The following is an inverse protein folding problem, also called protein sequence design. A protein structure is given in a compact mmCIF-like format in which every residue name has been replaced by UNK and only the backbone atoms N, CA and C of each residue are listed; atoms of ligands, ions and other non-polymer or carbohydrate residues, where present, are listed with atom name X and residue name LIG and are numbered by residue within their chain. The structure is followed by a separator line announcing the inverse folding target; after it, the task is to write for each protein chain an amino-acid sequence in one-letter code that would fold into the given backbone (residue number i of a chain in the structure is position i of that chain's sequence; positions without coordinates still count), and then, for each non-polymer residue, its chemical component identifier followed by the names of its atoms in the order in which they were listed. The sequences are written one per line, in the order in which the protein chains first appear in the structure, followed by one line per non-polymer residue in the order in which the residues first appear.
data_IF_595245783254
#
_entry.id   IF_595245783254
#
_cell.length_a   1.000
_cell.length_b   1.000
_cell.length_c   1.000
_cell.angle_alpha   90.00
_cell.angle_beta   90.00
_cell.angle_gamma   90.00
#
_symmetry.space_group_name_H-M   'P 1'
#
loop_
_entity.id
_entity.type
_entity.pdbx_description
1 polymer ?
#
# COMPACT_ATOMS: atom_id res chain seq x y z
N UNK A 1 8.02 75.14 34.22
CA UNK A 1 7.32 74.63 33.92
C UNK A 1 7.76 73.56 32.27
N UNK A 2 8.67 72.50 33.23
CA UNK A 2 9.34 71.81 32.70
C UNK A 2 9.38 70.07 33.00
N UNK A 3 8.48 69.40 34.18
CA UNK A 3 8.54 68.19 34.61
C UNK A 3 7.89 67.40 34.05
N UNK A 4 6.37 67.65 33.76
CA UNK A 4 5.28 66.91 33.01
C UNK A 4 5.85 66.33 31.82
N UNK A 5 6.94 66.65 31.29
CA UNK A 5 6.85 65.80 30.01
C UNK A 5 7.90 64.57 29.47
N UNK A 6 8.46 64.45 30.92
CA UNK A 6 9.28 63.63 31.42
C UNK A 6 8.55 62.38 31.80
N UNK A 7 8.03 62.17 32.42
CA UNK A 7 6.63 61.21 32.89
C UNK A 7 5.77 60.30 32.00
N UNK A 8 5.33 61.16 31.09
CA UNK A 8 4.72 60.68 29.59
C UNK A 8 5.55 59.94 28.94
N UNK A 9 7.11 60.22 28.40
CA UNK A 9 7.55 59.34 27.82
C UNK A 9 8.59 58.11 28.15
N UNK A 10 8.34 57.81 29.84
CA UNK A 10 8.63 56.99 30.76
C UNK A 10 7.21 56.10 30.88
N UNK A 11 6.23 56.75 30.68
CA UNK A 11 4.62 55.48 30.81
C UNK A 11 4.84 55.02 29.42
N UNK A 12 4.72 55.87 28.33
CA UNK A 12 4.80 54.83 27.02
C UNK A 12 5.72 54.08 26.98
N UNK A 13 6.67 54.26 27.37
CA UNK A 13 7.98 53.13 26.93
C UNK A 13 7.63 51.92 27.89
N UNK A 14 7.40 52.09 28.97
CA UNK A 14 6.91 50.88 29.84
C UNK A 14 5.62 50.00 28.87
N UNK A 15 5.03 51.01 28.81
CA UNK A 15 3.79 50.28 27.97
C UNK A 15 3.80 49.93 26.93
N UNK A 16 4.88 49.71 26.06
CA UNK A 16 5.24 49.43 24.95
C UNK A 16 6.20 48.21 25.23
N UNK A 17 6.95 48.34 26.09
CA UNK A 17 8.32 47.05 26.86
C UNK A 17 7.00 46.12 27.28
N UNK A 18 6.22 46.26 28.18
CA UNK A 18 5.24 45.19 28.30
C UNK A 18 4.41 44.80 27.35
N UNK A 19 3.84 45.44 25.70
CA UNK A 19 3.41 44.76 24.77
C UNK A 19 4.18 44.06 24.45
N UNK A 20 5.58 44.26 24.25
CA UNK A 20 6.56 43.52 23.43
C UNK A 20 6.49 42.25 24.30
N UNK A 21 6.59 42.38 25.62
CA UNK A 21 6.84 40.87 26.53
C UNK A 21 5.66 40.34 26.08
N UNK A 22 4.61 40.87 26.16
CA UNK A 22 3.03 39.83 26.45
C UNK A 22 2.87 39.17 24.51
N UNK A 23 3.37 39.55 23.64
CA UNK A 23 3.50 39.37 22.38
C UNK A 23 4.61 38.32 22.12
N UNK A 24 5.93 38.28 22.55
CA UNK A 24 6.83 37.57 22.74
C UNK A 24 6.30 35.95 23.47
N UNK A 25 5.77 36.21 24.42
CA UNK A 25 5.09 35.08 25.65
C UNK A 25 4.30 34.89 25.14
N UNK A 26 3.31 35.14 24.04
CA UNK A 26 2.49 34.41 23.25
C UNK A 26 2.69 33.45 22.28
N UNK A 27 3.81 34.42 21.42
CA UNK A 27 4.37 33.43 20.17
C UNK A 27 5.30 32.28 20.46
N UNK A 28 5.90 32.14 21.79
CA UNK A 28 6.51 31.17 22.62
C UNK A 28 5.53 30.08 22.84
N UNK A 29 4.23 30.31 23.23
CA UNK A 29 3.33 29.49 23.95
C UNK A 29 2.52 28.93 22.36
N UNK A 30 2.47 29.93 21.17
CA UNK A 30 1.99 29.37 20.35
C UNK A 30 2.97 28.21 19.53
N UNK A 31 4.20 28.34 19.66
CA UNK A 31 5.23 27.14 18.73
C UNK A 31 5.53 26.22 19.98
N UNK A 32 4.99 26.61 21.34
CA UNK A 32 5.13 25.28 21.62
C UNK A 32 3.84 24.23 21.88
N UNK A 33 2.71 24.89 21.46
CA UNK A 33 1.85 23.98 21.53
C UNK A 33 1.81 22.97 20.33
N UNK A 34 2.35 24.25 19.35
CA UNK A 34 2.67 23.31 17.93
C UNK A 34 3.57 22.86 18.01
N UNK A 35 4.60 22.82 18.38
CA UNK A 35 5.42 21.52 18.83
C UNK A 35 5.01 20.38 19.40
N UNK A 36 3.79 20.60 20.76
CA UNK A 36 3.54 19.49 21.07
C UNK A 36 2.76 18.73 20.83
N UNK A 37 1.48 19.41 20.16
CA UNK A 37 0.79 18.93 19.14
C UNK A 37 1.57 17.99 17.60
N UNK A 38 2.62 18.22 17.23
CA UNK A 38 3.51 17.86 15.84
C UNK A 38 3.72 16.61 16.96
N UNK A 39 4.50 16.80 17.73
CA UNK A 39 4.70 15.34 19.06
C UNK A 39 3.92 14.22 18.85
N UNK A 40 2.75 14.95 19.55
CA UNK A 40 1.59 13.61 19.20
C UNK A 40 1.30 13.16 18.33
N UNK A 41 1.13 13.59 17.21
CA UNK A 41 0.65 13.58 16.38
C UNK A 41 1.39 12.42 15.51
N UNK A 42 3.07 12.49 15.91
CA UNK A 42 3.96 11.85 14.95
C UNK A 42 3.80 10.33 16.31
N UNK A 43 3.77 10.71 17.11
CA UNK A 43 3.50 9.49 18.83
C UNK A 43 2.20 8.70 17.87
N UNK A 44 1.30 9.25 18.14
CA UNK A 44 -0.10 8.68 17.58
C UNK A 44 -0.13 7.84 16.60
N UNK A 45 0.92 8.31 15.61
CA UNK A 45 1.09 7.65 13.78
C UNK A 45 2.26 6.42 13.94
N UNK A 46 2.78 6.52 14.92
CA UNK A 46 4.25 5.51 15.21
C UNK A 46 3.45 4.38 16.11
N UNK A 47 2.94 4.96 17.26
CA UNK A 47 2.62 3.67 18.18
C UNK A 47 0.82 3.48 17.95
N UNK A 48 0.00 4.11 17.58
CA UNK A 48 -1.74 3.91 17.55
C UNK A 48 -1.87 3.37 15.83
N UNK A 49 -1.70 4.40 15.60
CA UNK A 49 -2.36 3.95 13.92
C UNK A 49 -1.46 2.69 13.35
N UNK A 50 -0.45 2.49 13.11
CA UNK A 50 0.42 1.74 13.00
C UNK A 50 0.41 0.75 12.90
N UNK A 51 -0.54 0.56 14.08
CA UNK A 51 -0.59 -1.06 14.35
C UNK A 51 -2.67 -1.20 14.82
N UNK A 52 -3.47 -0.45 13.91
CA UNK A 52 -5.04 -0.29 13.84
C UNK A 52 -5.42 -1.15 12.44
N UNK A 53 -4.64 -2.20 12.54
CA UNK A 53 -5.00 -2.81 11.39
C UNK A 53 -6.29 -3.27 10.64
N UNK A 54 -7.00 -2.95 9.89
CA UNK A 54 -8.18 -3.29 9.20
C UNK A 54 -8.55 -4.07 8.21
N UNK A 55 -9.70 -4.59 7.97
CA UNK A 55 -10.23 -5.27 6.69
C UNK A 55 -10.93 -4.13 5.99
N UNK A 56 -10.88 -3.82 4.75
CA UNK A 56 -11.75 -3.09 4.19
C UNK A 56 -12.22 -3.79 3.04
N UNK A 57 -13.58 -3.68 3.07
CA UNK A 57 -14.37 -4.22 1.92
C UNK A 57 -14.85 -3.09 1.06
N UNK A 58 -14.65 -4.06 -0.43
CA UNK A 58 -15.38 -3.75 -1.53
C UNK A 58 -16.03 -4.64 -2.39
N UNK A 59 -17.19 -4.12 -3.32
CA UNK A 59 -18.05 -4.77 -3.82
C UNK A 59 -17.86 -4.54 -5.55
N UNK A 60 -17.15 -5.03 -6.40
CA UNK A 60 -17.12 -4.83 -7.72
C UNK A 60 -17.94 -6.07 -8.87
N UNK A 61 -18.94 -5.21 -9.41
CA UNK A 61 -19.68 -5.82 -10.24
C UNK A 61 -19.00 -5.74 -11.49
N UNK A 62 -18.13 -6.63 -11.56
CA UNK A 62 -17.46 -7.17 -13.19
C UNK A 62 -17.68 -8.85 -13.63
N UNK A 63 -18.57 -9.52 -12.86
CA UNK A 63 -18.50 -10.77 -13.79
C UNK A 63 -19.73 -10.74 -14.53
N UNK A 64 -19.49 -12.08 -15.38
CA UNK A 64 -20.46 -12.64 -16.61
C UNK A 64 -21.99 -12.10 -15.80
N UNK A 65 -22.96 -11.96 -16.37
CA UNK A 65 -24.23 -11.76 -16.36
C UNK A 65 -24.70 -13.60 -15.54
N UNK A 66 -25.27 -13.93 -13.99
CA UNK A 66 -25.47 -15.25 -14.09
C UNK A 66 -24.55 -15.78 -13.22
N UNK A 67 -23.01 -14.91 -13.08
CA UNK A 67 -21.92 -15.57 -12.04
C UNK A 67 -22.70 -15.36 -10.56
N UNK A 68 -21.61 -16.52 -9.56
CA UNK A 68 -21.71 -16.75 -8.20
C UNK A 68 -20.85 -15.13 -7.77
N UNK A 69 -21.20 -14.78 -6.43
CA UNK A 69 -20.41 -14.15 -6.05
C UNK A 69 -18.80 -14.38 -5.90
N UNK A 70 -17.83 -14.13 -5.86
CA UNK A 70 -16.51 -14.60 -5.67
C UNK A 70 -15.56 -13.85 -5.01
N UNK A 71 -15.26 -14.05 -3.83
CA UNK A 71 -14.46 -13.41 -2.61
C UNK A 71 -12.62 -13.70 -2.87
N UNK A 72 -12.19 -11.92 -3.08
CA UNK A 72 -10.85 -12.52 -3.32
C UNK A 72 -10.14 -11.35 -1.74
N UNK A 73 -9.61 -11.91 -1.12
CA UNK A 73 -8.13 -11.52 -0.10
C UNK A 73 -7.36 -10.39 -0.65
N UNK A 74 -7.35 -9.53 -0.64
CA UNK A 74 -6.20 -8.82 -1.41
C UNK A 74 -5.11 -8.46 -0.36
N UNK A 75 -3.94 -8.85 -0.17
CA UNK A 75 -2.45 -8.66 0.92
C UNK A 75 -2.04 -7.64 0.46
N UNK A 76 -0.76 -7.22 0.70
CA UNK A 76 0.09 -5.99 0.47
C UNK A 76 0.87 -5.43 1.03
N UNK A 77 2.44 -5.31 0.83
CA UNK A 77 3.56 -4.22 1.54
C UNK A 77 3.20 -4.91 2.99
N UNK A 78 3.44 -6.20 3.20
CA UNK A 78 3.87 -6.46 4.85
C UNK A 78 4.93 -6.49 5.10
N UNK A 79 5.50 -5.88 4.43
CA UNK A 79 6.85 -5.31 5.31
C UNK A 79 7.24 -5.93 6.54
N UNK A 80 7.59 -7.56 6.57
CA UNK A 80 7.72 -8.55 7.77
C UNK A 80 9.45 -7.96 7.89
N UNK A 81 9.32 -7.81 9.44
CA UNK A 81 10.04 -8.01 10.04
C UNK A 81 10.29 -8.72 11.25
N UNK A 82 11.58 -9.33 12.50
CA UNK A 82 10.97 -10.08 13.59
C UNK A 82 10.22 -9.10 14.69
N UNK A 83 9.65 -9.91 15.47
CA UNK A 83 9.01 -9.24 16.52
C UNK A 83 7.54 -8.59 15.80
N UNK A 84 6.87 -8.46 15.43
CA UNK A 84 5.47 -7.75 14.96
C UNK A 84 4.59 -9.05 15.38
N UNK A 85 4.66 -9.14 16.56
CA UNK A 85 3.10 -9.91 17.05
C UNK A 85 1.89 -9.55 16.70
N UNK A 86 1.56 -8.20 16.78
CA UNK A 86 0.30 -7.82 16.01
C UNK A 86 -0.12 -7.69 14.86
N UNK A 87 0.33 -7.56 14.00
CA UNK A 87 0.56 -7.95 12.45
C UNK A 87 0.76 -9.55 11.91
N UNK A 88 1.13 -10.64 12.97
CA UNK A 88 0.69 -11.53 12.81
C UNK A 88 -0.49 -12.53 13.24
N UNK A 89 -0.94 -11.33 14.62
CA UNK A 89 -2.73 -12.29 15.34
C UNK A 89 -3.37 -11.63 14.32
N UNK A 90 -3.36 -10.33 13.22
CA UNK A 90 -4.35 -9.69 12.52
C UNK A 90 -4.31 -10.34 11.04
N UNK A 91 -2.91 -11.19 11.01
CA UNK A 91 -3.45 -11.85 9.50
C UNK A 91 -3.63 -12.99 9.72
N UNK A 92 -3.38 -13.79 10.77
CA UNK A 92 -4.05 -14.99 11.36
C UNK A 92 -5.63 -15.00 11.51
N UNK A 93 -6.12 -13.43 11.79
CA UNK A 93 -7.61 -13.72 11.94
C UNK A 93 -7.98 -13.21 10.53
N UNK A 94 -7.03 -12.77 9.53
CA UNK A 94 -8.05 -12.93 7.74
C UNK A 94 -8.57 -13.90 7.38
N UNK A 95 -7.82 -15.51 7.91
CA UNK A 95 -8.38 -16.91 7.41
C UNK A 95 -9.97 -17.02 7.64
N UNK A 96 -10.46 -16.00 8.69
CA UNK A 96 -11.73 -16.18 9.18
C UNK A 96 -12.99 -15.32 8.20
N UNK A 97 -12.17 -14.59 7.53
CA UNK A 97 -13.02 -13.97 6.19
C UNK A 97 -13.46 -15.36 5.32
N UNK A 98 -12.55 -16.35 5.03
CA UNK A 98 -13.13 -17.65 4.24
C UNK A 98 -13.17 -17.10 2.59
N UNK A 99 -11.69 -16.58 2.18
CA UNK A 99 -11.94 -15.67 0.55
C UNK A 99 -12.08 -17.43 -0.05
N UNK A 100 -12.25 -17.23 -0.97
CA UNK A 100 -12.27 -18.06 -2.21
C UNK A 100 -10.86 -17.82 -2.95
N UNK A 101 -10.02 -16.80 -2.66
CA UNK A 101 -8.74 -16.57 -3.40
C UNK A 101 -7.94 -15.79 -2.84
N UNK A 102 -6.85 -16.15 -2.58
CA UNK A 102 -5.65 -14.37 -1.84
C UNK A 102 -5.05 -14.26 -3.15
N UNK A 103 -4.69 -12.88 -2.99
CA UNK A 103 -4.26 -12.11 -4.18
C UNK A 103 -2.98 -11.41 -3.48
N UNK A 104 -1.76 -11.87 -3.35
CA UNK A 104 -0.96 -11.16 -2.54
C UNK A 104 0.23 -10.55 -4.09
N UNK A 105 0.26 -8.73 -3.47
CA UNK A 105 0.58 -7.96 -3.98
C UNK A 105 2.22 -7.50 -4.07
N UNK A 106 2.77 -8.29 -3.44
CA UNK A 106 4.42 -8.09 -2.97
C UNK A 106 4.83 -7.11 -1.67
N UNK A 107 6.05 -7.17 -2.01
CA UNK A 107 6.10 -5.96 -0.36
C UNK A 107 6.62 -6.78 0.65
N UNK A 108 6.81 -8.03 0.65
CA UNK A 108 6.51 -9.09 1.96
C UNK A 108 7.53 -8.81 2.83
N UNK A 109 8.55 -8.41 2.63
CA UNK A 109 9.70 -8.19 3.37
C UNK A 109 10.56 -6.93 4.17
N UNK A 110 11.34 -6.59 4.99
CA UNK A 110 11.72 -5.65 5.21
C UNK A 110 12.94 -5.80 6.32
N UNK A 111 13.44 -7.11 6.35
CA UNK A 111 14.65 -7.66 7.11
C UNK A 111 15.21 -9.08 6.70
N UNK A 112 16.21 -9.26 6.38
CA UNK A 112 17.31 -10.65 6.19
C UNK A 112 16.14 -12.05 7.19
N UNK A 113 15.67 -11.77 8.22
CA UNK A 113 15.31 -12.68 9.34
C UNK A 113 13.61 -12.43 9.08
N UNK A 114 13.12 -11.94 7.86
CA UNK A 114 11.78 -11.24 8.03
C UNK A 114 10.96 -12.85 7.18
N UNK A 115 11.74 -13.47 6.56
CA UNK A 115 10.89 -14.90 5.93
C UNK A 115 10.53 -16.27 7.11
N UNK A 116 10.79 -16.29 8.22
CA UNK A 116 10.23 -17.33 8.78
C UNK A 116 8.96 -16.59 9.86
N UNK A 117 8.90 -14.99 10.32
CA UNK A 117 7.74 -14.54 10.70
C UNK A 117 7.22 -14.38 10.12
N UNK A 118 6.81 -14.01 8.28
CA UNK A 118 6.23 -13.84 7.20
C UNK A 118 5.14 -15.12 7.07
N UNK A 119 6.07 -16.10 6.77
CA UNK A 119 5.33 -17.22 6.83
C UNK A 119 4.48 -18.09 8.00
N UNK A 120 4.94 -17.55 9.65
CA UNK A 120 4.65 -17.89 10.65
C UNK A 120 3.07 -17.37 10.12
N UNK A 121 3.31 -15.88 10.03
CA UNK A 121 1.73 -14.63 9.64
C UNK A 121 0.89 -15.27 8.30
N UNK A 122 1.73 -16.04 7.54
CA UNK A 122 0.82 -16.46 6.41
C UNK A 122 0.33 -17.75 6.89
N UNK A 123 0.71 -18.51 7.18
CA UNK A 123 0.24 -20.06 7.78
C UNK A 123 -0.82 -20.28 7.72
N UNK A 124 -2.26 -19.79 7.78
CA UNK A 124 -3.45 -19.80 7.50
C UNK A 124 -3.93 -19.30 6.51
N UNK A 125 -3.60 -18.29 5.55
CA UNK A 125 -3.87 -18.22 4.44
C UNK A 125 -3.26 -18.98 3.39
N UNK A 126 -2.17 -19.70 3.43
CA UNK A 126 -1.76 -20.47 2.66
C UNK A 126 -2.10 -21.82 2.65
N UNK A 127 -3.71 -21.82 3.62
CA UNK A 127 -4.30 -22.96 3.08
C UNK A 127 -5.73 -22.52 1.99
N UNK A 128 -5.55 -21.24 1.75
CA UNK A 128 -6.64 -20.98 0.33
C UNK A 128 -5.59 -21.18 -1.07
N UNK A 129 -6.48 -21.28 -1.85
CA UNK A 129 -5.57 -21.05 -3.27
C UNK A 129 -5.49 -19.41 -3.41
N UNK A 130 -4.06 -19.39 -3.60
CA UNK A 130 -3.36 -17.97 -4.10
C UNK A 130 -2.80 -17.65 -4.83
N UNK A 131 -2.52 -16.31 -5.43
CA UNK A 131 -1.63 -15.89 -6.61
C UNK A 131 -0.88 -15.04 -6.24
N UNK A 132 0.64 -14.99 -6.46
CA UNK A 132 1.42 -13.87 -5.90
C UNK A 132 2.38 -13.05 -7.19
N UNK A 133 2.83 -12.06 -6.77
CA UNK A 133 3.34 -11.19 -7.58
C UNK A 133 4.80 -10.63 -6.63
N UNK A 134 5.90 -10.23 -6.62
CA UNK A 134 7.27 -9.89 -6.27
C UNK A 134 7.02 -8.12 -5.87
N UNK A 135 7.12 -7.20 -4.82
CA UNK A 135 8.13 -6.04 -4.91
C UNK A 135 9.17 -6.25 -4.63
N UNK A 136 9.75 -4.81 -4.92
CA UNK A 136 11.30 -4.44 -4.53
C UNK A 136 11.44 -4.87 -3.19
N UNK A 137 10.74 -4.75 -2.15
CA UNK A 137 11.24 -5.16 -0.66
C UNK A 137 10.98 -7.28 -1.23
N UNK A 138 10.83 -7.50 -1.88
CA UNK A 138 10.81 -9.12 -1.83
C UNK A 138 12.57 -9.39 -2.20
N UNK A 139 13.32 -8.65 -2.99
CA UNK A 139 14.51 -8.80 -3.54
C UNK A 139 15.45 -8.30 -2.63
N UNK A 140 15.37 -7.35 -2.23
CA UNK A 140 16.42 -5.79 -1.05
C UNK A 140 16.08 -5.65 0.53
N UNK A 141 16.25 -5.74 0.88
CA UNK A 141 16.45 -5.26 1.98
C UNK A 141 16.34 -3.73 1.95
N UNK A 142 15.19 -2.70 2.48
CA UNK A 142 15.06 -1.45 2.35
C UNK A 142 16.72 -0.20 3.04
N UNK A 143 16.73 0.56 2.36
CA UNK A 143 17.98 1.23 2.37
C UNK A 143 16.87 2.57 3.18
N UNK A 144 17.89 3.02 4.34
CA UNK A 144 17.52 4.60 4.43
C UNK A 144 17.93 5.58 4.07
N UNK A 145 16.78 6.09 3.55
CA UNK A 145 16.26 7.69 2.39
C UNK A 145 16.35 8.46 3.07
N UNK A 146 16.43 9.63 2.93
CA UNK A 146 15.83 11.00 2.86
C UNK A 146 14.59 10.84 3.16
N UNK A 147 13.89 11.40 4.01
CA UNK A 147 12.39 11.48 4.06
C UNK A 147 11.41 12.79 3.28
N UNK A 148 12.59 13.91 2.85
CA UNK A 148 12.35 15.31 3.03
C UNK A 148 12.34 14.76 1.25
N UNK A 149 12.90 13.66 0.63
CA UNK A 149 12.92 13.81 -1.36
C UNK A 149 11.76 13.34 -1.51
N UNK A 150 10.70 13.08 -0.77
CA UNK A 150 9.57 12.02 -1.53
C UNK A 150 8.32 13.49 -1.41
N UNK A 151 8.76 14.61 -1.37
CA UNK A 151 8.21 15.87 -1.39
C UNK A 151 8.47 16.86 -2.56
N UNK A 152 9.90 16.46 -3.93
CA UNK A 152 10.06 17.06 -4.70
C UNK A 152 10.29 16.07 -5.53
N UNK A 153 11.29 14.57 -5.17
CA UNK A 153 11.09 13.44 -6.19
C UNK A 153 10.35 12.52 -6.74
N UNK A 154 8.98 12.44 -6.16
CA UNK A 154 8.10 11.70 -6.44
C UNK A 154 8.04 10.90 -7.78
N UNK A 155 8.27 11.88 -8.89
CA UNK A 155 7.92 11.59 -10.22
C UNK A 155 9.46 11.02 -10.89
N UNK A 156 10.53 10.95 -10.50
CA UNK A 156 11.43 10.40 -11.42
C UNK A 156 12.45 8.86 -10.74
N UNK A 157 12.27 7.87 -11.81
CA UNK A 157 12.60 6.35 -11.23
C UNK A 157 13.75 7.03 -10.50
N UNK A 158 13.82 6.35 -9.79
CA UNK A 158 15.38 6.29 -8.87
C UNK A 158 16.40 5.23 -9.46
N UNK A 159 17.40 5.50 -10.28
CA UNK A 159 18.88 4.94 -10.33
C UNK A 159 19.17 3.88 -9.06
N UNK A 160 18.92 3.33 -9.41
CA UNK A 160 19.30 2.16 -7.78
C UNK A 160 21.06 1.77 -8.37
N UNK A 161 21.48 2.58 -7.23
CA UNK A 161 23.51 1.75 -7.29
C UNK A 161 22.78 0.16 -7.19
N UNK A 162 22.97 -0.63 -8.16
CA UNK A 162 22.38 -2.20 -7.73
C UNK A 162 23.55 -2.76 -6.71
N UNK A 163 24.47 -2.30 -6.71
CA UNK A 163 26.06 -2.88 -6.30
C UNK A 163 25.40 -2.76 -4.38
N UNK A 164 24.46 -1.55 -3.51
CA UNK A 164 24.56 -1.52 -2.40
C UNK A 164 23.92 -1.91 -1.52
N UNK A 165 22.56 -3.33 -2.07
CA UNK A 165 21.25 -3.33 -1.95
C UNK A 165 21.90 -5.22 -1.14
N UNK A 166 20.95 -5.20 0.43
CA UNK A 166 21.41 -6.41 1.17
C UNK A 166 20.12 -6.91 0.11
N UNK A 167 20.62 -8.30 -0.61
CA UNK A 167 19.25 -9.22 -1.31
C UNK A 167 18.69 -9.68 0.25
N UNK A 168 17.56 -10.43 -0.53
CA UNK A 168 16.71 -11.09 0.94
C UNK A 168 16.55 -12.54 0.09
N UNK A 169 16.00 -13.32 0.84
CA UNK A 169 15.67 -14.43 0.65
C UNK A 169 14.52 -14.89 -0.60
N UNK A 170 14.11 -14.33 -1.89
CA UNK A 170 13.19 -14.55 -2.11
C UNK A 170 12.72 -15.40 -2.77
N UNK A 171 13.42 -16.60 -3.59
CA UNK A 171 13.65 -18.02 -3.70
C UNK A 171 13.22 -18.75 -2.80
N UNK A 172 13.77 -18.89 -1.69
CA UNK A 172 12.60 -19.13 -0.71
C UNK A 172 11.35 -19.47 -0.45
N UNK A 173 11.28 -17.82 -0.40
CA UNK A 173 9.63 -17.35 -0.12
C UNK A 173 9.10 -17.56 -1.18
N UNK A 174 9.47 -17.90 -2.54
CA UNK A 174 8.41 -18.30 -3.59
C UNK A 174 8.52 -19.61 -3.65
N UNK A 175 9.21 -20.66 -3.34
CA UNK A 175 9.02 -21.98 -2.79
C UNK A 175 8.45 -22.34 -1.76
N UNK A 176 8.44 -21.52 -0.71
CA UNK A 176 7.04 -21.74 -0.04
C UNK A 176 5.77 -21.34 -0.03
N UNK A 177 5.71 -20.39 -0.63
CA UNK A 177 4.26 -20.19 -1.38
C UNK A 177 3.98 -21.17 -2.43
N UNK A 178 4.81 -21.31 -3.38
CA UNK A 178 4.51 -22.93 -4.30
C UNK A 178 4.42 -24.26 -3.63
N UNK A 179 4.80 -24.45 -2.62
CA UNK A 179 4.64 -25.55 -2.04
C UNK A 179 3.54 -25.23 -1.11
N UNK A 180 3.37 -24.51 -0.83
CA UNK A 180 1.41 -24.60 -0.30
C UNK A 180 0.24 -24.36 -1.35
N UNK A 181 0.79 -24.31 -2.52
CA UNK A 181 -0.08 -24.66 -3.63
C UNK A 181 -0.29 -22.89 -4.70
N UNK A 182 0.14 -21.90 -3.79
CA UNK A 182 0.00 -20.37 -4.15
C UNK A 182 0.43 -20.33 -5.70
N UNK A 183 0.52 -19.74 -6.63
CA UNK A 183 1.19 -19.48 -8.03
C UNK A 183 1.33 -18.12 -8.14
N UNK A 184 3.16 -18.36 -8.55
CA UNK A 184 3.64 -17.19 -8.87
C UNK A 184 3.54 -17.04 -10.29
N UNK A 185 3.10 -15.51 -10.37
CA UNK A 185 2.62 -14.86 -11.81
C UNK A 185 3.85 -13.85 -11.76
N UNK A 186 4.94 -13.81 -12.08
CA UNK A 186 6.29 -13.37 -12.07
C UNK A 186 6.42 -13.56 -13.55
N UNK A 187 6.21 -12.25 -14.36
CA UNK A 187 5.99 -12.17 -16.08
C UNK A 187 5.16 -13.30 -16.56
N UNK A 188 4.16 -13.84 -16.08
CA UNK A 188 3.43 -15.03 -16.48
C UNK A 188 2.10 -14.79 -16.05
N UNK A 189 1.64 -15.07 -17.60
CA UNK A 189 0.31 -15.77 -17.15
C UNK A 189 -0.29 -16.74 -16.65
N UNK A 190 -1.38 -17.13 -16.05
CA UNK A 190 -2.70 -18.39 -15.44
C UNK A 190 -3.46 -18.66 -15.54
N UNK A 191 -3.71 -19.42 -15.45
CA UNK A 191 -5.81 -19.50 -15.11
C UNK A 191 -6.08 -20.46 -14.00
N UNK A 192 -6.83 -20.24 -13.26
CA UNK A 192 -7.31 -20.83 -11.82
C UNK A 192 -8.96 -21.35 -12.26
N UNK A 193 -9.47 -22.05 -11.93
CA UNK A 193 -10.75 -22.39 -11.80
C UNK A 193 -11.48 -22.54 -10.70
N UNK A 194 -12.71 -21.93 -10.32
CA UNK A 194 -12.19 -22.07 -8.36
C UNK A 194 -14.54 -21.66 -8.40
N UNK A 195 -15.05 -21.91 -8.01
CA UNK A 195 -16.37 -22.02 -7.51
C UNK A 195 -17.32 -21.66 -8.56
N UNK A 196 -16.81 -22.29 -9.99
CA UNK A 196 -17.81 -22.11 -11.14
C UNK A 196 -17.00 -21.14 -11.55
N UNK A 197 -16.29 -20.25 -11.70
CA UNK A 197 -15.94 -19.19 -12.28
C UNK A 197 -14.56 -19.44 -12.71
N UNK A 198 -13.81 -19.06 -13.81
CA UNK A 198 -12.61 -18.86 -14.18
C UNK A 198 -11.78 -17.56 -14.26
N UNK A 199 -10.65 -17.73 -13.39
CA UNK A 199 -10.19 -16.28 -13.69
C UNK A 199 -8.58 -16.84 -14.59
N UNK A 200 -8.30 -15.77 -15.29
CA UNK A 200 -6.97 -15.64 -16.41
C UNK A 200 -6.27 -14.64 -15.18
N UNK A 201 -4.82 -15.14 -14.88
CA UNK A 201 -4.51 -14.06 -14.32
C UNK A 201 -3.05 -13.25 -15.63
N UNK A 202 -2.71 -12.04 -15.52
CA UNK A 202 -1.36 -11.88 -16.38
C UNK A 202 -0.87 -11.02 -14.96
N UNK A 203 -0.05 -11.85 -14.40
CA UNK A 203 1.22 -10.86 -13.55
C UNK A 203 2.51 -10.32 -14.27
N UNK A 204 2.64 -9.32 -13.59
CA UNK A 204 4.42 -8.94 -13.91
C UNK A 204 4.85 -8.66 -12.68
N UNK A 205 6.56 -8.73 -12.73
CA UNK A 205 7.71 -8.54 -11.92
C UNK A 205 7.61 -7.06 -10.89
N UNK A 206 8.25 -6.69 -10.77
CA UNK A 206 8.65 -5.45 -9.69
C UNK A 206 8.28 -4.33 -11.18
N UNK A 207 7.40 -3.70 -11.26
CA UNK A 207 7.85 -1.99 -12.19
C UNK A 207 8.35 -1.08 -11.49
N UNK A 208 8.39 -1.31 -10.28
CA UNK A 208 9.33 0.03 -9.14
C UNK A 208 10.82 -0.52 -9.84
N UNK A 209 11.32 -1.37 -9.84
CA UNK A 209 12.44 -1.97 -10.39
C UNK A 209 12.70 -1.94 -11.86
N UNK A 210 11.67 -2.05 -12.70
CA UNK A 210 11.49 -1.82 -14.03
C UNK A 210 11.80 -3.71 -14.23
N UNK A 211 11.79 -4.74 -14.02
CA UNK A 211 11.29 -6.23 -13.80
C UNK A 211 10.64 -6.78 -14.73
N UNK A 212 9.32 -5.58 -14.82
CA UNK A 212 8.55 -5.94 -15.18
C UNK A 212 8.37 -6.11 -16.94
N UNK A 213 7.91 -7.56 -17.19
CA UNK A 213 7.75 -7.98 -18.67
C UNK A 213 6.00 -8.00 -18.71
N UNK A 214 5.58 -7.79 -19.93
CA UNK A 214 4.25 -8.20 -20.01
C UNK A 214 3.52 -9.41 -20.72
N UNK A 215 3.03 -10.23 -19.85
CA UNK A 215 2.78 -11.73 -20.55
C UNK A 215 1.88 -11.86 -21.72
N UNK A 216 0.36 -11.32 -21.77
CA UNK A 216 -0.51 -10.78 -21.85
C UNK A 216 -1.67 -11.39 -21.08
N UNK A 217 -2.64 -12.05 -21.60
CA UNK A 217 -3.42 -13.53 -20.90
C UNK A 217 -2.99 -14.17 -22.15
N UNK A 218 -3.75 -15.50 -21.58
CA UNK A 218 -3.72 -17.05 -22.52
C UNK A 218 -4.69 -16.91 -23.79
N UNK A 219 -4.19 -16.76 -24.70
CA UNK A 219 -4.90 -17.27 -25.71
C UNK A 219 -6.03 -17.99 -26.19
N UNK A 220 -5.99 -18.87 -25.65
CA UNK A 220 -6.31 -20.20 -24.91
C UNK A 220 -7.68 -20.23 -24.64
N UNK A 221 -7.70 -19.41 -23.88
CA UNK A 221 -8.48 -19.44 -22.60
C UNK A 221 -10.18 -19.04 -22.85
N UNK A 222 -10.17 -18.14 -24.19
CA UNK A 222 -11.72 -18.19 -24.39
C UNK A 222 -12.39 -18.46 -25.14
N UNK A 223 -11.96 -19.82 -25.84
CA UNK A 223 -12.42 -20.82 -27.12
C UNK A 223 -13.35 -21.48 -26.32
N UNK A 224 -13.32 -22.41 -25.42
CA UNK A 224 -14.15 -23.71 -25.61
C UNK A 224 -14.47 -23.67 -24.07
N UNK A 225 -14.80 -22.82 -23.09
CA UNK A 225 -15.51 -22.83 -21.85
C UNK A 225 -16.80 -21.95 -21.87
N UNK A 226 -17.77 -23.12 -21.25
CA UNK A 226 -19.24 -22.34 -21.06
C UNK A 226 -19.11 -22.52 -19.28
N UNK A 227 -17.65 -22.26 -19.10
CA UNK A 227 -17.34 -21.21 -17.61
C UNK A 227 -17.59 -20.30 -17.48
N UNK A 228 -18.59 -19.07 -16.90
CA UNK A 228 -17.69 -17.66 -17.06
C UNK A 228 -16.50 -17.01 -16.95
N UNK A 229 -15.57 -16.26 -17.14
CA UNK A 229 -14.40 -16.27 -16.82
C UNK A 229 -13.79 -14.42 -16.70
N UNK A 230 -13.40 -14.20 -16.08
CA UNK A 230 -12.76 -12.98 -15.58
C UNK A 230 -11.06 -12.17 -15.74
N UNK A 231 -10.73 -11.58 -16.91
CA UNK A 231 -9.10 -11.35 -17.02
C UNK A 231 -9.05 -10.32 -15.87
N UNK A 232 -7.92 -10.73 -15.04
CA UNK A 232 -7.45 -10.11 -13.79
C UNK A 232 -5.77 -9.79 -14.02
N UNK A 233 -5.36 -8.24 -13.73
CA UNK A 233 -4.06 -7.38 -14.52
C UNK A 233 -3.12 -7.92 -12.44
N UNK A 234 -2.51 -8.30 -12.14
CA UNK A 234 -1.66 -8.21 -11.20
C UNK A 234 -0.10 -7.86 -11.12
N UNK A 235 0.14 -6.41 -10.15
CA UNK A 235 0.95 -5.81 -10.57
C UNK A 235 1.23 -5.39 -8.63
N UNK A 236 2.56 -5.61 -8.06
CA UNK A 236 3.17 -5.05 -7.31
C UNK A 236 2.92 -3.59 -7.47
N UNK A 237 3.42 -2.86 -8.02
CA UNK A 237 3.56 -1.26 -7.96
C UNK A 237 2.52 -0.76 -9.66
N UNK A 238 1.54 0.30 -9.42
CA UNK A 238 0.39 0.53 -9.97
C UNK A 238 0.93 1.63 -10.89
N UNK A 239 2.50 1.66 -11.54
CA UNK A 239 2.68 2.65 -12.45
C UNK A 239 1.68 2.71 -13.79
N UNK A 240 1.50 4.03 -14.04
CA UNK A 240 0.50 4.23 -15.66
C UNK A 240 0.99 3.47 -16.52
N UNK A 241 2.19 3.07 -17.08
CA UNK A 241 2.66 2.48 -18.44
C UNK A 241 2.31 0.56 -18.18
N UNK A 242 2.01 0.27 -16.65
CA UNK A 242 1.95 -1.22 -16.43
C UNK A 242 0.42 -1.19 -16.46
N UNK A 243 -0.11 -0.28 -15.78
CA UNK A 243 -2.18 -0.58 -16.26
C UNK A 243 -2.38 -0.19 -17.21
N UNK A 244 -1.79 0.41 -18.11
CA UNK A 244 -2.48 0.51 -19.53
C UNK A 244 -1.94 -0.30 -20.47
N UNK A 245 -0.85 -1.33 -19.85
CA UNK A 245 -0.12 -2.51 -20.58
C UNK A 245 -1.65 -3.32 -20.49
N UNK A 246 -2.47 -3.59 -18.98
CA UNK A 246 -2.64 -4.36 -18.64
C UNK A 246 -4.26 -4.35 -19.73
N UNK A 247 -4.85 -3.27 -19.62
CA UNK A 247 -5.86 -2.76 -20.38
C UNK A 247 -5.82 -3.16 -21.56
N UNK A 248 -5.07 -2.64 -21.93
CA UNK A 248 -4.54 -3.19 -23.80
C UNK A 248 -4.71 -4.55 -23.73
N UNK A 249 -4.10 -5.22 -22.93
CA UNK A 249 -3.74 -6.90 -23.37
C UNK A 249 -5.40 -7.54 -22.65
N UNK A 250 -6.20 -6.76 -22.16
CA UNK A 250 -7.93 -6.94 -22.11
C UNK A 250 -8.07 -7.05 -20.32
N UNK A 251 -7.57 -6.61 -19.73
CA UNK A 251 -7.79 -6.83 -18.13
C UNK A 251 -9.33 -6.51 -17.85
N UNK A 252 -9.73 -6.91 -16.86
CA UNK A 252 -11.23 -6.73 -16.29
C UNK A 252 -11.17 -5.99 -14.95
N UNK A 253 -10.10 -6.33 -14.17
CA UNK A 253 -10.06 -5.90 -13.38
C UNK A 253 -8.24 -5.93 -13.23
N UNK A 254 -8.14 -4.83 -12.23
CA UNK A 254 -6.33 -4.68 -11.79
C UNK A 254 -6.24 -4.49 -9.92
N UNK A 255 -5.51 -5.55 -9.35
CA UNK A 255 -4.70 -5.77 -7.86
C UNK A 255 -2.74 -4.94 -8.29
N UNK A 256 -2.98 -3.92 -7.31
CA UNK A 256 -2.05 -3.65 -7.28
C UNK A 256 -1.97 -3.15 -5.81
N UNK A 257 -0.45 -2.91 -5.36
CA UNK A 257 0.19 -2.58 -3.94
C UNK A 257 1.20 -0.86 -3.70
N UNK A 258 2.22 -0.98 -3.45
CA UNK A 258 3.36 0.07 -3.65
C UNK A 258 3.25 0.95 -2.72
N UNK A 259 1.88 1.38 -2.60
CA UNK A 259 1.74 2.72 -2.68
C UNK A 259 1.52 3.48 -1.01
N UNK A 260 1.14 2.53 -0.53
CA UNK A 260 0.96 2.37 0.92
C UNK A 260 0.01 3.65 1.26
N UNK A 261 -0.94 3.63 0.54
CA UNK A 261 -2.08 4.73 0.21
C UNK A 261 -1.48 5.87 0.62
N UNK A 262 -0.32 6.45 0.45
CA UNK A 262 -0.17 7.31 0.69
C UNK A 262 0.87 7.42 2.04
N UNK A 263 0.52 6.68 3.26
CA UNK A 263 0.93 6.49 4.29
C UNK A 263 1.33 6.98 5.14
N UNK A 264 1.31 8.53 4.88
CA UNK A 264 0.66 9.98 5.63
C UNK A 264 -0.29 10.78 4.92
N UNK A 265 -1.33 10.97 5.20
CA UNK A 265 -2.47 11.51 4.76
C UNK A 265 -2.60 12.95 5.48
N UNK A 266 -3.36 13.79 4.18
CA UNK A 266 -4.15 14.66 5.28
C UNK A 266 -5.56 14.30 5.60
N UNK A 267 -6.47 15.02 6.88
CA UNK A 267 -7.39 14.47 7.44
C UNK A 267 -8.61 13.93 6.19
N UNK A 268 -9.06 13.21 6.26
CA UNK A 268 -9.86 12.28 5.67
C UNK A 268 -9.52 10.87 4.47
N UNK A 269 -7.75 11.13 4.95
CA UNK A 269 -7.19 9.65 4.47
C UNK A 269 -6.70 10.06 2.77
N UNK A 270 -6.69 11.73 2.64
CA UNK A 270 -6.20 12.23 1.23
C UNK A 270 -4.63 11.98 1.38
N UNK A 271 -4.11 11.23 0.10
CA UNK A 271 -2.55 11.12 0.06
C UNK A 271 -2.11 12.19 -0.49
N UNK A 272 -1.23 12.53 -0.10
CA UNK A 272 0.16 13.87 -1.02
C UNK A 272 1.01 13.16 -1.53
N UNK A 273 1.41 11.39 -1.52
CA UNK A 273 2.42 11.36 -2.40
C UNK A 273 1.63 9.63 -2.70
N UNK A 274 1.84 9.18 -4.00
CA UNK A 274 1.73 7.64 -4.21
C UNK A 274 2.85 7.07 -4.28
N UNK A 275 3.76 7.20 -4.37
CA UNK A 275 5.32 6.73 -4.70
C UNK A 275 5.86 6.06 -5.70
N UNK A 276 4.97 6.18 -6.98
CA UNK A 276 5.26 6.12 -8.05
C UNK A 276 4.51 6.99 -9.23
N UNK A 277 4.13 7.44 -10.74
CA UNK A 277 3.50 8.35 -11.23
C UNK A 277 1.75 8.02 -11.08
N UNK A 278 1.30 6.98 -10.90
CA UNK A 278 -0.08 7.51 -10.28
C UNK A 278 -0.63 8.68 -9.50
N UNK A 279 -1.79 9.33 -9.77
CA UNK A 279 -1.73 9.93 -9.05
C UNK A 279 -2.44 10.08 -7.60
N UNK A 280 -2.08 11.45 -6.90
CA UNK A 280 -2.19 10.82 -4.99
C UNK A 280 -3.72 10.35 -4.88
N UNK A 281 -4.58 10.82 -5.42
CA UNK A 281 -6.16 10.78 -4.88
C UNK A 281 -6.24 9.25 -5.52
N UNK A 282 -5.61 8.11 -6.37
CA UNK A 282 -5.42 7.15 -6.52
C UNK A 282 -4.85 5.96 -5.83
N UNK A 283 -4.13 6.56 -4.82
CA UNK A 283 -2.84 5.78 -4.25
C UNK A 283 -4.02 4.62 -3.24
N UNK A 284 -5.31 4.47 -3.11
CA UNK A 284 -5.99 3.74 -2.48
C UNK A 284 -6.99 3.46 -3.11
N UNK A 285 -7.78 2.49 -2.26
CA UNK A 285 -9.05 2.19 -3.14
C UNK A 285 -9.24 1.42 -4.80
N UNK A 286 -10.25 1.64 -4.46
CA UNK A 286 -10.98 1.55 -6.22
C UNK A 286 -10.73 2.67 -6.49
N UNK A 287 -10.21 2.87 -8.36
CA UNK A 287 -10.53 3.66 -9.37
C UNK A 287 -10.43 3.60 -10.32
N UNK A 288 -10.59 3.81 -11.28
CA UNK A 288 -10.62 3.17 -12.98
C UNK A 288 -9.69 3.75 -13.92
N UNK A 289 -8.91 2.59 -15.05
CA UNK A 289 -8.30 3.42 -15.70
C UNK A 289 -9.05 2.39 -16.80
N UNK A 290 -9.08 3.51 -18.07
CA UNK A 290 -9.87 3.01 -19.46
C UNK A 290 -11.67 2.34 -19.04
N UNK A 291 -12.35 2.73 -18.02
CA UNK A 291 -13.44 1.95 -17.50
C UNK A 291 -12.79 0.43 -16.80
N UNK A 292 -11.56 0.32 -16.36
CA UNK A 292 -11.30 -1.12 -15.89
C UNK A 292 -10.74 -0.68 -14.29
N UNK A 293 -11.31 -1.50 -13.56
CA UNK A 293 -11.65 -1.48 -11.91
C UNK A 293 -10.10 -1.52 -11.72
N UNK A 294 -9.47 -0.64 -11.01
CA UNK A 294 -7.69 -0.78 -10.42
C UNK A 294 -7.84 -1.04 -8.95
N UNK A 295 -7.99 -1.86 -8.03
CA UNK A 295 -7.41 -2.05 -6.72
C UNK A 295 -6.26 -1.90 -5.96
N UNK A 296 -6.36 -0.78 -5.50
CA UNK A 296 -4.72 -0.34 -4.71
C UNK A 296 -4.97 -0.70 -3.48
N UNK A 297 -4.03 -1.14 -2.67
CA UNK A 297 -3.96 -1.70 -1.59
C UNK A 297 -3.51 -0.71 -0.42
N UNK A 298 -3.53 -0.02 0.53
CA UNK A 298 -2.96 0.48 1.73
C UNK A 298 -1.49 -0.24 2.01
N UNK A 299 -1.83 -1.70 1.80
CA UNK A 299 -0.89 -2.57 2.42
C UNK A 299 -0.64 -2.36 3.85
N UNK A 300 -0.38 -3.70 4.73
CA UNK A 300 -0.41 -4.21 6.23
C UNK A 300 1.03 -3.55 6.74
N UNK A 301 2.22 -2.84 5.86
CA UNK A 301 2.93 -2.57 6.98
C UNK A 301 3.42 -1.23 6.21
N UNK A 302 5.28 -0.62 6.47
CA UNK A 302 5.62 0.56 6.07
C UNK A 302 7.48 0.14 5.92
N UNK A 303 8.18 0.73 5.31
CA UNK A 303 9.72 0.53 5.53
C UNK A 303 9.78 0.70 6.51
N UNK A 304 10.58 -0.20 7.35
CA UNK A 304 11.55 -0.44 8.77
C UNK A 304 11.81 1.40 9.14
N UNK A 305 12.47 2.16 8.11
CA UNK A 305 12.94 3.24 8.27
C UNK A 305 11.73 4.55 8.19
N UNK A 306 10.44 4.09 7.84
CA UNK A 306 9.53 5.27 7.84
C UNK A 306 8.13 4.42 8.95
N UNK A 307 8.57 3.87 9.79
CA UNK A 307 7.35 3.37 10.68
C UNK A 307 6.30 4.25 10.87
N UNK A 308 5.46 4.75 10.60
CA UNK A 308 4.60 6.05 10.96
C UNK A 308 3.25 6.04 9.57
N UNK A 309 2.23 5.72 10.09
CA UNK A 309 1.23 5.72 9.50
C UNK A 309 0.02 7.42 10.06
N UNK A 310 -0.60 7.81 9.08
CA UNK A 310 -1.40 8.78 9.44
C UNK A 310 -2.58 9.38 9.01
N UNK A 311 -4.33 8.73 9.46
CA UNK A 311 -4.67 9.18 8.53
C UNK A 311 -4.97 7.89 7.16
N UNK A 312 -4.56 7.08 7.51
CA UNK A 312 -4.09 6.16 6.31
C UNK A 312 -3.88 4.54 7.14
N UNK A 313 -4.61 4.06 8.04
CA UNK A 313 -4.62 2.72 9.08
C UNK A 313 -3.57 1.39 7.80
N UNK A 314 -3.15 0.55 8.38
CA UNK A 314 -2.47 -0.26 7.56
C UNK A 314 -4.34 -1.44 7.04
N UNK A 315 -3.99 -2.06 6.29
CA UNK A 315 -5.06 -2.61 5.60
C UNK A 315 -4.95 -3.87 4.87
N UNK A 316 -5.73 -5.17 5.21
CA UNK A 316 -6.14 -6.05 3.75
C UNK A 316 -7.70 -5.06 2.95
N UNK A 317 -7.61 -6.02 2.02
CA UNK A 317 -8.86 -5.83 1.63
C UNK A 317 -9.63 -7.37 1.32
N UNK A 318 -11.20 -7.20 1.42
CA UNK A 318 -12.00 -8.10 1.32
C UNK A 318 -12.68 -7.74 -0.14
N UNK A 319 -12.45 -8.41 -1.66
CA UNK A 319 -13.22 -7.56 -2.92
C UNK A 319 -13.53 -9.43 -3.06
N UNK A 320 -15.33 -8.44 -3.19
CA UNK A 320 -16.32 -9.26 -3.44
C UNK A 320 -16.66 -8.63 -4.10
N UNK A 321 -16.35 -9.63 -5.54
CA UNK A 321 -16.79 -9.89 -6.94
C UNK A 321 -18.44 -10.21 -7.43
N UNK A 322 -18.83 -9.69 -7.90
CA UNK A 322 -20.49 -10.01 -7.86
C UNK A 322 -20.76 -9.83 -9.83
N UNK A 323 -21.85 -10.25 -10.25
CA UNK A 323 -22.28 -10.11 -11.49
C UNK A 323 -22.28 -8.93 -12.31
N UNK A 324 -22.46 -8.67 -13.58
CA UNK A 324 -22.53 -7.09 -13.83
C UNK A 324 -24.48 -7.16 -13.85
N UNK A 325 -24.71 -5.70 -13.59
CA UNK A 325 -26.96 -5.81 -14.08
C UNK A 325 -26.60 -6.38 -15.44
N UNK A 326 -27.49 -6.92 -15.89
CA UNK A 326 -28.09 -7.40 -17.04
C UNK A 326 -28.86 -5.92 -17.52
#
# INVERSE_FOLDING_TARGET
MCESASGARASVAASEAARGSHFTQSMVKFAAAGLALGAATAAYGRFVELNNFQVREETLAVLPVGSPNFRILHISDMHMIPGQRAKTEFMHSLAGLNPDLVVNTGDNLSHVGGLDPLLEALNPLLDFPGVFVPGSNCYFAPVLKNPARYLWQARTPQEIEEGSRVPLPIERMHNAFESRGWTGLINRYDGITLSGLRLEFSGVDDPHLRYDVHPGFSPQAFESSDVPSIRVGVAHAPYMRTLHRFVQDGAELIFAGHTHGGQVCLPGGRALVSNCDLPPSRAKGVSYQDDVPVQVSAGLGTSRFAPVRLFCPPEAVLVTLTAKNG
#
